data_IF_435787248959
#
_entry.id   IF_435787248959
#
_cell.length_a   1.000
_cell.length_b   1.000
_cell.length_c   1.000
_cell.angle_alpha   90.00
_cell.angle_beta   90.00
_cell.angle_gamma   90.00
#
_symmetry.space_group_name_H-M   'P 1'
#
loop_
_entity.id
_entity.type
_entity.pdbx_description
1 polymer ?
#
# COMPACT_ATOMS: atom_id res chain seq x y z
N UNK A 1 -6.31 -21.51 1.05
CA UNK A 1 -6.35 -21.35 2.22
C UNK A 1 -5.75 -20.09 3.00
N UNK A 2 -6.59 -19.12 3.40
CA UNK A 2 -5.44 -18.14 4.19
C UNK A 2 -4.63 -18.67 4.99
N UNK A 3 -2.98 -18.76 5.16
CA UNK A 3 -2.13 -19.30 6.00
C UNK A 3 -1.46 -17.97 6.61
N UNK A 4 -2.44 -17.18 7.68
CA UNK A 4 -1.92 -15.95 7.85
C UNK A 4 -0.75 -15.91 8.88
N UNK A 5 0.06 -17.12 9.21
CA UNK A 5 1.19 -17.11 9.96
C UNK A 5 1.79 -16.99 8.34
N UNK A 6 2.36 -17.53 7.34
CA UNK A 6 3.20 -17.19 6.44
C UNK A 6 2.59 -15.89 5.34
N UNK A 7 1.70 -15.42 5.29
CA UNK A 7 1.12 -14.09 4.48
C UNK A 7 1.51 -12.76 5.20
N UNK A 8 1.23 -12.70 6.51
CA UNK A 8 1.83 -11.91 7.65
C UNK A 8 3.46 -11.31 7.65
N UNK A 9 4.18 -12.46 7.49
CA UNK A 9 5.50 -12.06 7.58
C UNK A 9 6.29 -11.53 6.03
N UNK A 10 5.31 -12.53 5.24
CA UNK A 10 5.72 -11.96 3.32
C UNK A 10 4.93 -10.55 3.21
N UNK A 11 4.23 -10.25 3.60
CA UNK A 11 3.74 -8.61 3.66
C UNK A 11 4.49 -8.11 4.34
N UNK A 12 4.77 -8.24 5.43
CA UNK A 12 5.59 -7.10 5.85
C UNK A 12 7.32 -6.98 5.73
N UNK A 13 7.75 -8.51 5.18
CA UNK A 13 9.14 -8.22 4.57
C UNK A 13 8.69 -7.38 3.10
N UNK A 14 7.34 -7.68 2.19
CA UNK A 14 7.56 -6.79 1.02
C UNK A 14 7.42 -5.22 1.59
N UNK A 15 6.21 -5.08 2.68
CA UNK A 15 6.03 -3.70 2.59
C UNK A 15 7.34 -2.77 3.14
N UNK A 16 8.44 -3.69 3.47
CA UNK A 16 10.12 -3.72 4.16
C UNK A 16 10.31 -2.98 3.09
N UNK A 17 10.72 -3.90 1.94
CA UNK A 17 11.49 -3.84 0.89
C UNK A 17 10.92 -2.62 0.05
N UNK A 18 9.42 -2.49 -0.95
CA UNK A 18 9.01 -1.67 -1.04
C UNK A 18 9.21 -0.59 -0.83
N UNK A 19 9.01 -0.17 0.73
CA UNK A 19 8.90 1.26 0.88
C UNK A 19 10.19 1.49 1.28
N UNK A 20 11.19 0.89 1.65
CA UNK A 20 13.15 1.51 1.47
C UNK A 20 13.47 1.64 -0.17
N UNK A 21 12.54 0.80 -0.80
CA UNK A 21 13.18 1.45 -2.27
C UNK A 21 12.06 3.01 -2.82
N UNK A 22 10.90 2.53 -2.46
CA UNK A 22 10.21 4.22 -2.42
C UNK A 22 11.03 5.56 -1.93
N UNK A 23 11.96 5.30 -0.61
CA UNK A 23 12.56 6.31 0.40
C UNK A 23 13.77 6.42 -0.56
N UNK A 24 14.50 5.38 -1.13
CA UNK A 24 15.34 5.66 -2.12
C UNK A 24 15.51 5.94 -3.07
N UNK A 25 14.11 6.01 -3.55
CA UNK A 25 13.84 6.90 -5.18
C UNK A 25 14.35 5.83 -6.24
N UNK A 26 13.88 4.59 -5.78
CA UNK A 26 14.35 3.43 -6.87
C UNK A 26 13.41 2.80 -7.45
N UNK A 27 13.06 2.80 -8.65
CA UNK A 27 11.71 1.95 -9.25
C UNK A 27 10.45 2.58 -8.67
N UNK A 28 10.70 3.64 -8.33
CA UNK A 28 9.65 4.51 -7.69
C UNK A 28 8.00 4.23 -7.82
N UNK A 29 7.69 3.85 -9.57
CA UNK A 29 6.46 3.61 -9.95
C UNK A 29 6.29 1.96 -9.45
N UNK A 30 7.21 1.30 -9.41
CA UNK A 30 7.28 -0.25 -9.56
C UNK A 30 6.79 -0.40 -7.40
N UNK A 31 7.61 0.29 -6.89
CA UNK A 31 7.58 0.21 -5.61
C UNK A 31 6.27 0.95 -4.83
N UNK A 32 5.85 2.08 -5.28
CA UNK A 32 4.53 2.41 -5.14
C UNK A 32 3.52 1.51 -5.22
N UNK A 33 2.87 1.08 -6.57
CA UNK A 33 1.97 0.02 -6.87
C UNK A 33 2.34 -0.94 -6.37
N UNK A 34 3.83 -1.76 -6.11
CA UNK A 34 3.59 -2.92 -5.35
C UNK A 34 3.09 -2.50 -3.66
N UNK A 35 3.29 -1.42 -3.04
CA UNK A 35 2.41 -1.38 -1.66
C UNK A 35 1.58 -0.86 -2.12
N UNK A 36 1.16 0.08 -2.46
CA UNK A 36 -0.65 -0.08 -3.10
C UNK A 36 -1.33 -1.23 -3.21
N UNK A 37 -0.70 -2.49 -3.43
CA UNK A 37 -1.33 -4.03 -3.58
C UNK A 37 -0.83 -4.29 -2.09
N UNK A 38 0.08 -4.35 -1.64
CA UNK A 38 -0.32 -4.66 -0.05
C UNK A 38 -1.43 -3.86 0.79
N UNK A 39 -1.67 -3.01 0.98
CA UNK A 39 -2.36 -2.03 1.43
C UNK A 39 -4.08 -2.35 0.93
N UNK A 40 -4.42 -2.77 -0.85
CA UNK A 40 -5.51 -3.36 -1.09
C UNK A 40 -5.27 -4.65 -0.24
N UNK A 41 -4.40 -5.43 -0.08
CA UNK A 41 -4.81 -6.87 0.16
C UNK A 41 -4.75 -7.21 1.67
N UNK A 42 -5.10 -5.51 2.32
CA UNK A 42 -4.52 -5.26 4.01
C UNK A 42 -6.16 -5.40 4.45
N UNK A 43 -6.73 -4.29 2.86
CA UNK A 43 -8.00 -3.18 3.46
C UNK A 43 -9.16 -5.03 2.99
N UNK A 44 -8.62 -6.24 2.16
CA UNK A 44 -9.80 -6.87 2.18
C UNK A 44 -9.52 -8.02 3.23
N UNK A 45 -8.46 -8.48 3.23
CA UNK A 45 -8.08 -9.60 4.80
C UNK A 45 -8.17 -9.27 6.12
N UNK A 46 -7.97 -8.21 6.46
CA UNK A 46 -7.89 -7.65 7.99
C UNK A 46 -8.76 -6.21 8.09
N UNK A 47 -9.16 -5.34 7.55
CA UNK A 47 -10.32 -4.86 7.32
C UNK A 47 -11.81 -4.58 7.50
N UNK A 48 -11.87 -5.16 6.10
CA UNK A 48 -13.24 -5.76 5.82
C UNK A 48 -13.68 -6.52 7.08
N UNK A 49 -13.04 -7.89 7.15
CA UNK A 49 -13.23 -8.59 8.28
C UNK A 49 -13.09 -8.17 10.14
N UNK A 50 -12.89 -7.15 9.91
CA UNK A 50 -12.57 -6.42 11.84
C UNK A 50 -13.49 -5.91 11.46
N UNK A 51 -14.07 -4.69 10.63
CA UNK A 51 -15.37 -4.27 10.76
C UNK A 51 -16.65 -4.76 10.16
N UNK A 52 -16.64 -5.97 9.82
CA UNK A 52 -17.74 -6.51 9.61
C UNK A 52 -17.95 -7.39 11.26
N UNK A 53 -16.79 -7.65 11.99
CA UNK A 53 -17.44 -8.35 12.73
C UNK A 53 -17.96 -7.12 14.16
N UNK A 54 -18.05 -5.99 13.79
CA UNK A 54 -17.77 -4.70 14.80
C UNK A 54 -19.17 -3.97 14.37
N UNK A 55 -19.61 -4.10 13.01
CA UNK A 55 -21.03 -3.10 12.66
C UNK A 55 -22.02 -3.93 12.96
N UNK A 56 -23.16 -3.20 13.24
CA UNK A 56 -24.08 -3.77 13.26
C UNK A 56 -25.24 -3.75 13.11
N UNK A 57 -24.48 -2.21 11.16
CA UNK A 57 -25.47 -2.14 10.49
C UNK A 57 -24.60 -1.83 9.06
N UNK A 58 -25.58 -1.90 8.41
CA UNK A 58 -24.62 -1.99 6.77
C UNK A 58 -24.30 -0.14 6.89
N UNK A 59 -24.82 1.17 7.03
CA UNK A 59 -24.46 1.27 7.25
C UNK A 59 -22.92 1.88 7.93
N UNK A 60 -22.94 1.83 8.91
CA UNK A 60 -21.61 1.43 9.97
C UNK A 60 -20.81 0.38 9.19
N UNK A 61 -21.00 -0.40 8.67
CA UNK A 61 -19.85 -0.93 8.06
C UNK A 61 -19.25 0.20 7.19
N UNK A 62 -20.10 0.37 6.12
CA UNK A 62 -19.82 1.38 5.44
C UNK A 62 -18.75 2.71 5.32
N UNK A 63 -19.56 3.61 6.59
CA UNK A 63 -18.84 4.77 7.39
C UNK A 63 -17.51 4.36 7.33
N UNK A 64 -17.37 3.01 8.79
CA UNK A 64 -16.11 2.80 8.73
C UNK A 64 -15.18 2.05 7.80
N UNK A 65 -15.67 1.50 7.00
CA UNK A 65 -14.90 1.08 6.02
C UNK A 65 -14.45 2.42 5.22
N UNK A 66 -15.18 3.28 4.67
CA UNK A 66 -14.81 4.38 3.80
C UNK A 66 -13.52 5.51 5.06
N UNK A 67 -13.85 5.41 6.16
CA UNK A 67 -12.58 5.30 7.22
C UNK A 67 -11.96 5.10 7.89
N UNK A 68 -11.67 4.12 6.58
CA UNK A 68 -10.56 2.93 6.99
C UNK A 68 -9.24 4.11 6.23
N UNK A 69 -8.01 4.38 6.99
CA UNK A 69 -6.79 4.73 6.72
C UNK A 69 -5.74 4.42 5.52
N UNK A 70 -6.30 3.47 5.28
CA UNK A 70 -5.73 2.45 4.20
C UNK A 70 -6.04 3.00 2.42
N UNK A 71 -7.32 3.45 2.69
CA UNK A 71 -7.73 4.72 1.32
C UNK A 71 -7.08 5.50 0.93
N UNK A 72 -6.47 6.25 2.40
CA UNK A 72 -5.99 7.36 2.10
C UNK A 72 -4.39 6.63 1.54
N UNK A 73 -3.77 5.98 2.40
CA UNK A 73 -2.62 5.59 1.71
C UNK A 73 -2.60 4.87 0.05
N UNK A 74 -3.56 4.52 -0.18
CA UNK A 74 -4.05 3.34 -1.75
C UNK A 74 -4.12 4.47 -2.82
N UNK A 75 -4.62 5.95 -1.85
CA UNK A 75 -5.01 7.28 -2.83
C UNK A 75 -3.03 7.45 -3.01
N UNK A 76 -2.77 7.92 -2.25
CA UNK A 76 -1.51 8.74 -2.08
C UNK A 76 0.09 7.72 -2.49
N UNK A 77 -0.14 6.08 -2.92
CA UNK A 77 0.51 5.73 -3.18
C UNK A 77 0.11 5.44 -5.24
N UNK A 78 -1.13 6.11 -5.37
CA UNK A 78 -1.67 5.80 -6.68
C UNK A 78 -1.06 6.71 -6.92
N UNK A 79 -1.05 7.96 -6.14
CA UNK A 79 -0.25 9.33 -6.50
C UNK A 79 0.95 9.59 -7.38
N UNK A 80 1.54 8.77 -6.67
CA UNK A 80 3.14 8.83 -6.60
C UNK A 80 3.42 7.37 -7.43
N UNK A 81 2.68 6.76 -7.75
CA UNK A 81 2.64 5.82 -8.96
C UNK A 81 2.62 6.53 -10.80
N UNK A 82 1.56 7.14 -10.36
CA UNK A 82 0.92 8.13 -11.74
C UNK A 82 1.91 8.96 -11.84
N UNK A 83 2.60 9.62 -11.15
CA UNK A 83 3.45 11.05 -11.41
C UNK A 83 4.60 10.66 -11.33
N UNK A 84 4.95 9.54 -10.67
CA UNK A 84 6.73 8.83 -10.52
C UNK A 84 7.80 9.37 -9.97
N UNK A 85 8.62 9.24 -9.93
CA UNK A 85 10.34 9.65 -9.62
C UNK A 85 9.93 11.45 -9.42
N UNK A 86 10.22 11.53 -7.98
CA UNK A 86 10.74 13.35 -8.13
C UNK A 86 11.90 13.57 -8.24
N UNK A 87 12.39 15.14 -8.28
CA UNK A 87 13.70 15.42 -9.16
C UNK A 87 14.64 14.90 -8.09
N UNK A 88 14.62 14.26 -6.97
CA UNK A 88 15.59 14.20 -5.86
C UNK A 88 15.98 12.65 -5.75
N UNK A 89 14.81 11.83 -6.80
CA UNK A 89 15.01 10.03 -6.69
C UNK A 89 16.30 9.75 -7.38
N UNK A 90 16.48 9.04 -6.41
CA UNK A 90 18.07 7.73 -7.53
C UNK A 90 17.53 7.56 -8.87
N UNK A 91 15.87 7.11 -9.71
CA UNK A 91 16.19 7.38 -10.53
C UNK A 91 16.39 8.36 -11.61
N UNK A 92 16.20 9.70 -11.06
CA UNK A 92 16.22 10.84 -11.34
C UNK A 92 18.08 11.02 -11.03
N UNK A 93 18.40 10.71 -10.70
CA UNK A 93 19.99 10.72 -10.50
C UNK A 93 20.92 9.64 -11.71
N UNK A 94 20.37 8.56 -11.97
CA UNK A 94 20.83 7.48 -12.68
C UNK A 94 20.35 8.07 -14.67
N UNK A 95 18.85 8.41 -14.82
CA UNK A 95 18.91 9.23 -15.91
C UNK A 95 19.88 10.08 -16.19
N UNK A 96 20.21 10.94 -15.37
CA UNK A 96 21.04 12.17 -15.57
C UNK A 96 22.39 11.81 -16.31
N UNK A 97 22.64 10.13 -15.66
CA UNK A 97 24.52 9.67 -16.04
C UNK A 97 24.39 9.54 -17.55
N UNK A 98 23.14 8.70 -17.97
CA UNK A 98 22.95 8.19 -19.06
C UNK A 98 22.78 9.24 -20.52
#
# INVERSE_FOLDING_TARGET
>A
MPLPSLAAPATAWAELILGMLLIAGLLTRVAAAGLALTMVGALWFSVAPAIAATATTTFGFLGNFFYASEWLLILALAAIALAGAGRLSADAALGRRR
#
